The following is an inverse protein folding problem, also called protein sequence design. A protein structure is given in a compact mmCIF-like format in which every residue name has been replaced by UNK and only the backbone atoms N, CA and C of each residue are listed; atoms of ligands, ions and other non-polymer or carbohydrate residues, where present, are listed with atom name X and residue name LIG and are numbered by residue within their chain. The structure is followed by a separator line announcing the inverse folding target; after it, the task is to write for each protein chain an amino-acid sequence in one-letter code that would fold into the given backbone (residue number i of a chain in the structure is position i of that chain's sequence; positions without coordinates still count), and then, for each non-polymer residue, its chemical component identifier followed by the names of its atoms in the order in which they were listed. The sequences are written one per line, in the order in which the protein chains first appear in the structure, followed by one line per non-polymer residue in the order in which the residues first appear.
data_IF_523837354838
#
_entry.id   IF_523837354838
#
_cell.length_a   1.000
_cell.length_b   1.000
_cell.length_c   1.000
_cell.angle_alpha   90.00
_cell.angle_beta   90.00
_cell.angle_gamma   90.00
#
_symmetry.space_group_name_H-M   'P 1'
#
loop_
_entity.id
_entity.type
_entity.pdbx_description
1 polymer ?
#
# COMPACT_ATOMS: atom_id res chain seq x y z
N UNK A 1 -13.04 -6.34 30.70
CA UNK A 1 -14.03 -6.74 29.58
C UNK A 1 -13.32 -5.62 28.79
N UNK A 2 -12.38 -6.09 27.31
CA UNK A 2 -12.35 -5.30 26.46
C UNK A 2 -13.11 -5.22 25.17
N UNK A 3 -13.85 -4.04 25.02
CA UNK A 3 -14.31 -4.24 23.80
C UNK A 3 -13.56 -4.44 22.76
N UNK A 4 -13.60 -5.31 21.46
CA UNK A 4 -13.06 -5.86 20.39
C UNK A 4 -12.92 -4.65 20.12
N UNK A 5 -11.75 -3.65 19.65
CA UNK A 5 -11.59 -3.21 18.96
C UNK A 5 -12.53 -2.95 17.25
N UNK A 6 -13.29 -1.92 16.61
CA UNK A 6 -14.09 -2.51 15.33
C UNK A 6 -13.01 -2.84 14.39
N UNK A 7 -13.79 -3.22 13.16
CA UNK A 7 -13.12 -4.12 12.83
C UNK A 7 -12.71 -2.58 11.46
N UNK A 8 -11.15 -2.79 10.91
CA UNK A 8 -10.90 -1.99 9.94
C UNK A 8 -11.99 -1.63 8.60
N UNK A 9 -12.06 -0.81 7.77
CA UNK A 9 -12.88 -0.34 6.50
C UNK A 9 -11.54 -0.83 5.45
N UNK A 10 -11.40 -1.52 4.56
CA UNK A 10 -10.48 -1.50 3.56
C UNK A 10 -11.42 -1.22 1.90
N UNK A 11 -10.87 -0.38 1.41
CA UNK A 11 -11.32 0.54 0.21
C UNK A 11 -9.53 0.66 -0.61
N UNK A 12 -10.05 1.00 -1.65
CA UNK A 12 -9.00 1.24 -2.92
C UNK A 12 -9.19 2.55 -2.92
N UNK A 13 -7.38 3.21 -2.70
CA UNK A 13 -7.02 4.55 -2.40
C UNK A 13 -6.92 5.29 -4.39
N UNK A 14 -8.41 5.95 -4.44
CA UNK A 14 -8.68 6.39 -5.55
C UNK A 14 -8.51 8.13 -5.37
N UNK A 15 -8.74 8.46 -4.71
CA UNK A 15 -8.39 10.33 -4.61
C UNK A 15 -7.19 10.23 -3.94
N UNK A 16 -6.31 11.63 -3.74
CA UNK A 16 -5.37 12.05 -3.01
C UNK A 16 -5.27 11.72 -2.28
N UNK A 17 -6.26 11.85 -1.03
CA UNK A 17 -5.46 11.63 0.58
C UNK A 17 -5.69 10.52 0.82
N UNK A 18 -6.40 9.26 0.22
CA UNK A 18 -6.33 7.97 0.57
C UNK A 18 -4.56 7.79 -0.15
N UNK A 19 -4.08 8.37 -1.05
CA UNK A 19 -3.14 8.03 -1.68
C UNK A 19 -1.40 8.40 -0.91
N UNK A 20 -2.09 9.67 -0.43
CA UNK A 20 -1.53 10.43 0.73
C UNK A 20 -0.72 9.79 1.88
N UNK A 21 -1.82 9.25 2.61
CA UNK A 21 -2.34 8.03 3.60
C UNK A 21 -1.34 6.74 3.29
N UNK A 22 -1.87 6.32 2.09
CA UNK A 22 -0.74 4.44 1.79
C UNK A 22 0.82 5.02 1.81
N UNK A 23 1.22 6.16 1.39
CA UNK A 23 2.50 6.32 1.40
C UNK A 23 2.96 6.93 2.62
N UNK A 24 2.08 7.54 3.53
CA UNK A 24 2.57 8.06 5.14
C UNK A 24 2.79 6.90 5.58
N UNK A 25 1.76 5.71 5.51
CA UNK A 25 2.33 4.47 6.66
C UNK A 25 3.28 3.31 6.16
N UNK A 26 3.53 3.36 4.64
CA UNK A 26 4.95 3.17 3.95
C UNK A 26 6.25 3.48 4.28
N UNK A 27 5.95 5.01 4.74
CA UNK A 27 6.81 5.75 5.07
C UNK A 27 7.37 5.59 6.37
N UNK A 28 6.44 5.07 7.19
CA UNK A 28 6.88 4.77 8.86
C UNK A 28 7.02 3.52 8.92
N UNK A 29 6.68 2.36 8.37
CA UNK A 29 7.15 1.14 8.27
C UNK A 29 8.25 1.04 8.08
N UNK A 30 8.65 1.13 6.72
CA UNK A 30 9.98 1.19 5.89
C UNK A 30 11.26 1.46 5.60
N UNK A 31 10.67 2.95 5.99
CA UNK A 31 11.71 4.40 6.43
C UNK A 31 12.16 3.93 7.81
N UNK A 32 11.24 4.47 8.53
CA UNK A 32 11.15 4.62 10.16
C UNK A 32 11.88 3.43 10.86
N UNK A 33 10.99 2.34 10.70
CA UNK A 33 11.19 1.30 11.23
C UNK A 33 11.93 0.37 10.91
N UNK A 34 12.23 0.06 9.22
CA UNK A 34 12.90 -0.23 8.85
C UNK A 34 14.09 -0.13 8.12
N UNK A 35 13.74 0.88 8.12
CA UNK A 35 15.25 2.11 7.37
C UNK A 35 15.91 1.91 6.31
N UNK A 36 14.78 1.42 5.56
CA UNK A 36 14.83 2.03 4.28
C UNK A 36 15.10 2.82 3.62
N UNK A 37 16.25 3.31 2.83
CA UNK A 37 16.44 4.74 2.70
C UNK A 37 14.82 5.30 1.30
N UNK A 38 14.70 6.77 1.68
CA UNK A 38 13.38 7.36 2.15
C UNK A 38 13.17 7.35 -0.05
N UNK A 39 14.95 7.74 -0.58
CA UNK A 39 15.06 8.27 -1.57
C UNK A 39 14.58 6.88 -2.49
N UNK A 40 14.87 5.37 -2.31
CA UNK A 40 14.36 4.09 -3.08
C UNK A 40 12.76 3.65 -2.66
N UNK A 41 12.21 4.18 -1.19
CA UNK A 41 10.52 3.93 -0.86
C UNK A 41 9.61 3.66 -2.54
N UNK A 42 9.63 5.39 -2.82
CA UNK A 42 8.83 5.52 -4.12
C UNK A 42 9.40 5.14 -5.35
N UNK A 43 8.84 4.32 -5.77
CA UNK A 43 9.40 4.10 -7.54
C UNK A 43 8.09 4.09 -8.85
N UNK A 44 8.78 4.58 -9.56
CA UNK A 44 8.00 4.51 -11.01
C UNK A 44 6.68 3.42 -11.18
N UNK A 45 6.70 2.35 -10.56
CA UNK A 45 5.44 1.67 -10.35
C UNK A 45 4.14 2.19 -9.70
N UNK A 46 4.23 3.32 -8.84
CA UNK A 46 3.29 3.66 -7.53
C UNK A 46 2.25 4.31 -8.44
N UNK A 47 2.93 5.42 -9.64
CA UNK A 47 2.33 6.38 -10.36
C UNK A 47 0.95 5.18 -11.35
N UNK A 48 0.87 4.01 -11.61
CA UNK A 48 0.27 3.26 -12.47
C UNK A 48 0.01 1.75 -11.62
N UNK A 49 0.07 2.37 -10.08
CA UNK A 49 -0.94 0.73 -9.42
C UNK A 49 -1.85 0.92 -8.53
N UNK A 50 -3.01 0.24 -8.64
CA UNK A 50 -4.26 0.13 -7.57
C UNK A 50 -2.92 -0.08 -6.07
N UNK A 51 -3.66 1.15 -5.43
CA UNK A 51 -3.71 0.90 -4.24
C UNK A 51 -4.29 0.59 -3.05
N UNK A 52 -4.37 -0.12 -1.90
CA UNK A 52 -5.43 -0.62 -0.73
C UNK A 52 -4.83 0.37 0.16
N UNK A 53 -5.73 0.90 1.07
CA UNK A 53 -5.78 0.97 2.23
C UNK A 53 -6.71 0.34 3.38
N UNK A 54 -6.27 0.43 4.85
CA UNK A 54 -7.32 -0.16 5.76
C UNK A 54 -7.16 0.65 6.79
N UNK A 55 -8.10 1.45 6.85
CA UNK A 55 -8.51 2.51 8.18
C UNK A 55 -9.37 2.09 9.51
N UNK A 56 -9.11 2.43 10.29
CA UNK A 56 -9.83 2.44 11.80
C UNK A 56 -11.24 3.45 11.65
N UNK A 57 -12.17 2.62 12.73
CA UNK A 57 -13.73 3.88 12.96
C UNK A 57 -13.17 5.11 13.18
N UNK A 58 -11.78 5.53 13.56
CA UNK A 58 -11.50 6.89 13.73
C UNK A 58 -11.01 7.47 12.42
N UNK A 59 -10.55 6.93 11.43
CA UNK A 59 -10.28 7.41 10.11
C UNK A 59 -8.25 7.36 10.23
N UNK A 60 -8.08 6.83 11.32
CA UNK A 60 -6.60 6.26 11.28
C UNK A 60 -6.60 5.35 10.27
N UNK A 61 -5.22 5.49 9.67
CA UNK A 61 -4.21 4.54 8.33
C UNK A 61 -4.19 3.61 9.73
N UNK A 62 -4.26 2.35 8.92
CA UNK A 62 -4.05 0.98 9.96
C UNK A 62 -2.70 0.14 9.11
N UNK A 63 -2.60 0.07 7.40
CA UNK A 63 -2.20 -0.76 6.70
C UNK A 63 -2.71 -0.24 5.36
N UNK A 64 -1.75 -0.82 4.30
CA UNK A 64 -1.19 -0.42 3.05
C UNK A 64 -0.70 -1.57 2.23
N UNK A 65 -0.93 -1.07 0.92
CA UNK A 65 -0.40 -2.53 0.12
C UNK A 65 -0.97 -1.87 -1.71
N UNK A 66 0.16 -2.06 -2.41
CA UNK A 66 -0.12 -1.85 -3.60
C UNK A 66 -0.38 -2.88 -4.67
N UNK A 67 -1.00 -3.39 -5.80
CA UNK A 67 -1.32 -4.28 -6.84
C UNK A 67 -0.55 -3.82 -8.34
N UNK A 68 0.44 -4.56 -8.62
CA UNK A 68 0.74 -4.22 -10.07
C UNK A 68 0.17 -5.07 -10.85
N UNK A 69 -0.63 -4.64 -12.20
CA UNK A 69 -0.93 -4.72 -13.22
C UNK A 69 -0.45 -5.41 -14.87
N UNK A 70 -1.19 -5.63 -15.84
CA UNK A 70 -0.45 -5.54 -16.91
C UNK A 70 1.00 -5.51 -17.17
N UNK A 71 1.58 -5.13 -17.84
CA UNK A 71 2.89 -4.76 -18.47
C UNK A 71 3.73 -4.83 -17.06
N UNK A 72 3.45 -3.75 -16.46
CA UNK A 72 4.52 -3.76 -14.93
C UNK A 72 4.32 -4.68 -14.13
N UNK A 73 3.27 -5.27 -13.68
CA UNK A 73 3.36 -6.93 -13.36
C UNK A 73 4.00 -8.07 -13.92
N UNK A 74 3.45 -8.21 -15.78
CA UNK A 74 4.63 -9.15 -16.05
C UNK A 74 6.02 -9.54 -16.08
N UNK A 75 6.55 -7.73 -15.61
CA UNK A 75 7.71 -7.70 -15.90
C UNK A 75 8.67 -8.07 -13.94
N UNK A 76 7.83 -8.62 -13.14
CA UNK A 76 7.63 -8.88 -11.87
C UNK A 76 6.92 -10.46 -11.75
N UNK A 77 6.73 -10.84 -12.61
CA UNK A 77 6.03 -12.62 -12.66
C UNK A 77 6.70 -13.10 -13.60
N UNK A 78 7.35 -12.80 -14.28
CA UNK A 78 8.17 -14.13 -15.18
C UNK A 78 7.02 -13.64 -16.99
N UNK A 79 7.09 -12.42 -17.14
CA UNK A 79 6.27 -12.31 -18.23
C UNK A 79 4.69 -12.87 -18.67
N UNK A 80 4.00 -13.42 -17.75
CA UNK A 80 2.64 -12.87 -17.54
C UNK A 80 1.58 -12.20 -17.48
N UNK A 81 1.10 -11.43 -18.01
CA UNK A 81 -0.11 -9.88 -18.16
C UNK A 81 -1.19 -10.24 -17.40
N UNK A 82 -1.37 -11.63 -17.38
CA UNK A 82 -2.89 -12.65 -16.54
C UNK A 82 -2.59 -12.29 -14.80
N UNK A 83 -1.19 -12.04 -14.61
CA UNK A 83 -0.39 -12.17 -13.11
C UNK A 83 0.01 -10.72 -12.66
N UNK A 84 -1.08 -10.54 -11.24
CA UNK A 84 -1.15 -9.48 -11.11
C UNK A 84 0.33 -9.36 -10.36
N UNK A 85 1.36 -8.67 -9.16
CA UNK A 85 2.27 -8.44 -8.58
C UNK A 85 1.70 -7.49 -6.92
N UNK A 86 1.45 -8.02 -6.42
CA UNK A 86 1.42 -7.78 -4.74
C UNK A 86 2.42 -7.13 -4.58
N UNK A 87 3.01 -6.01 -3.54
CA UNK A 87 4.29 -5.54 -2.80
C UNK A 87 3.85 -4.00 -1.79
N UNK A 88 5.11 -3.93 -1.50
CA UNK A 88 4.88 -2.53 -0.50
C UNK A 88 3.71 -2.86 0.74
N UNK A 89 3.80 -3.59 1.47
CA UNK A 89 2.38 -3.97 1.98
C UNK A 89 3.46 -3.34 3.54
N UNK A 90 2.20 -2.89 4.04
CA UNK A 90 2.79 -2.37 5.23
C UNK A 90 1.70 -2.16 6.64
N UNK A 91 2.21 -2.49 7.61
CA UNK A 91 0.99 -2.15 8.97
C UNK A 91 1.97 -1.92 10.17
#
# INVERSE_FOLDING_TARGET
MTVPAPAPVVREAVDTADREACFAVRKDVFVAEQGVPEDIEYDAYDAGAVHVLAVGDDGRPLGTGRLLHGAAAAGKTGGDPAVGSLGRLAV
#
